data_IF_496211460850
#
_entry.id   IF_496211460850
#
_cell.length_a   1.000
_cell.length_b   1.000
_cell.length_c   1.000
_cell.angle_alpha   90.00
_cell.angle_beta   90.00
_cell.angle_gamma   90.00
#
_symmetry.space_group_name_H-M   'P 1'
#
loop_
_entity.id
_entity.type
_entity.pdbx_description
1 polymer ?
#
# COMPACT_ATOMS: atom_id res chain seq x y z
N UNK A 1 -2.51 22.59 -28.87
CA UNK A 1 -0.86 22.66 -29.12
C UNK A 1 -0.44 22.62 -27.47
N UNK A 2 0.38 21.35 -26.93
CA UNK A 2 0.80 21.38 -25.51
C UNK A 2 1.94 22.26 -25.54
N UNK A 3 2.14 23.25 -25.00
CA UNK A 3 3.08 24.25 -24.45
C UNK A 3 4.74 23.57 -24.36
N UNK A 4 4.41 22.76 -23.85
CA UNK A 4 5.85 22.11 -23.35
C UNK A 4 5.88 20.37 -24.01
N UNK A 5 6.05 19.85 -24.78
CA UNK A 5 6.10 18.36 -25.76
C UNK A 5 6.85 17.39 -25.14
N UNK A 6 7.60 17.98 -24.02
CA UNK A 6 9.28 17.01 -23.46
C UNK A 6 8.36 17.16 -21.71
N UNK A 7 7.74 17.76 -21.43
CA UNK A 7 7.40 17.66 -20.11
C UNK A 7 5.83 16.25 -19.91
N UNK A 8 6.36 15.64 -19.13
CA UNK A 8 5.23 14.47 -18.58
C UNK A 8 3.85 15.26 -17.57
N UNK A 9 2.97 14.90 -17.99
CA UNK A 9 1.93 15.33 -16.65
C UNK A 9 1.80 14.09 -16.59
N UNK A 10 1.79 13.65 -15.10
CA UNK A 10 1.18 12.52 -14.18
C UNK A 10 0.11 12.83 -13.45
N UNK A 11 -0.76 12.12 -13.05
CA UNK A 11 -1.43 12.40 -11.72
C UNK A 11 -0.88 11.45 -10.47
N UNK A 12 -1.08 12.31 -9.53
CA UNK A 12 -0.32 11.76 -8.08
C UNK A 12 -0.43 10.32 -8.01
N UNK A 13 0.26 9.92 -8.02
CA UNK A 13 0.63 7.69 -7.37
C UNK A 13 -0.19 7.90 -6.33
N UNK A 14 0.52 8.72 -5.29
CA UNK A 14 -0.42 8.56 -3.69
C UNK A 14 -1.98 8.74 -3.89
N UNK A 15 -2.19 10.25 -4.61
CA UNK A 15 -3.74 10.30 -4.52
C UNK A 15 -4.45 9.20 -5.00
N UNK A 16 -4.08 8.51 -6.24
CA UNK A 16 -4.62 7.16 -7.05
C UNK A 16 -5.17 6.20 -5.85
N UNK A 17 -3.52 5.93 -5.52
CA UNK A 17 -3.54 4.77 -4.48
C UNK A 17 -4.63 5.09 -2.95
N UNK A 18 -4.79 6.15 -2.46
CA UNK A 18 -5.60 6.93 -1.82
C UNK A 18 -7.04 6.61 -2.41
N UNK A 19 -7.80 7.25 -3.29
CA UNK A 19 -8.80 6.66 -3.44
C UNK A 19 -9.28 5.14 -3.98
N UNK A 20 -8.00 4.41 -4.40
CA UNK A 20 -8.81 2.74 -4.32
C UNK A 20 -8.60 2.28 -2.52
N UNK A 21 -8.18 3.02 -1.58
CA UNK A 21 -8.30 2.77 -0.34
C UNK A 21 -9.63 3.16 0.51
N UNK A 22 -9.84 4.44 0.03
CA UNK A 22 -11.73 5.37 0.43
C UNK A 22 -12.58 4.02 -0.27
N UNK A 23 -12.13 3.72 -1.97
CA UNK A 23 -13.27 2.62 -2.30
C UNK A 23 -13.29 1.25 -1.79
N UNK A 24 -12.18 0.84 -1.32
CA UNK A 24 -12.15 -0.37 -0.60
C UNK A 24 -13.05 -0.18 0.85
N UNK A 25 -12.67 1.14 1.70
CA UNK A 25 -13.94 1.34 3.01
C UNK A 25 -15.00 1.19 2.50
N UNK A 26 -15.53 1.68 1.37
CA UNK A 26 -16.88 2.19 0.60
C UNK A 26 -17.56 0.08 0.68
N UNK A 27 -16.74 -0.59 0.78
CA UNK A 27 -17.49 -2.23 0.65
C UNK A 27 -17.98 -2.25 1.90
N UNK A 28 -19.05 -2.69 2.25
CA UNK A 28 -20.30 -2.66 3.28
C UNK A 28 -19.58 -3.72 4.62
N UNK A 29 -19.08 -5.02 4.31
CA UNK A 29 -18.28 -5.55 5.36
C UNK A 29 -17.05 -4.94 5.93
N UNK A 30 -16.10 -4.04 5.22
CA UNK A 30 -14.68 -3.01 5.39
C UNK A 30 -15.93 -2.28 6.42
N UNK A 31 -16.51 -1.38 5.66
CA UNK A 31 -17.06 -0.27 6.26
C UNK A 31 -17.77 -0.42 7.70
N UNK A 32 -18.75 -1.99 8.10
CA UNK A 32 -18.93 -2.15 9.03
C UNK A 32 -18.09 -2.30 10.07
N UNK A 33 -17.14 -3.09 9.74
CA UNK A 33 -15.83 -3.30 10.92
C UNK A 33 -15.56 -1.88 10.86
N UNK A 34 -14.76 -1.06 10.32
CA UNK A 34 -14.13 0.35 10.62
C UNK A 34 -15.14 0.65 11.34
N UNK A 35 -16.55 0.56 11.08
CA UNK A 35 -17.34 1.61 11.66
C UNK A 35 -17.60 0.91 13.87
N UNK A 36 -17.26 -0.68 14.06
CA UNK A 36 -17.17 -0.74 14.97
C UNK A 36 -15.80 -0.39 15.69
N UNK A 37 -14.61 -0.24 14.89
CA UNK A 37 -13.71 -0.34 15.41
C UNK A 37 -13.55 1.56 15.84
N UNK A 38 -14.03 2.16 15.07
CA UNK A 38 -14.55 3.41 15.82
C UNK A 38 -16.04 3.67 16.58
N UNK A 39 -16.06 3.06 17.05
CA UNK A 39 -16.72 2.60 18.42
C UNK A 39 -15.92 2.36 19.80
N UNK A 40 -15.03 1.56 18.98
CA UNK A 40 -13.83 1.10 20.24
C UNK A 40 -12.89 2.41 20.57
N UNK A 41 -12.58 2.63 19.48
CA UNK A 41 -11.65 3.60 19.43
C UNK A 41 -11.59 5.17 20.11
N UNK A 42 -12.98 5.40 20.00
CA UNK A 42 -14.00 6.62 20.74
C UNK A 42 -14.70 6.65 21.91
N UNK A 43 -14.68 5.57 22.36
CA UNK A 43 -15.38 5.35 23.81
C UNK A 43 -13.57 5.09 24.50
N UNK A 44 -12.87 4.61 24.28
CA UNK A 44 -11.29 4.57 25.23
C UNK A 44 -11.48 6.01 24.86
N UNK A 45 -10.83 6.67 24.18
CA UNK A 45 -10.56 8.31 24.10
C UNK A 45 -11.55 9.27 24.63
N UNK A 46 -12.76 9.11 24.93
CA UNK A 46 -13.65 10.02 25.68
C UNK A 46 -13.68 10.10 27.38
N UNK A 47 -13.04 8.63 27.57
CA UNK A 47 -12.74 8.39 29.15
C UNK A 47 -11.72 9.12 29.69
N UNK A 48 -11.18 10.04 30.31
CA UNK A 48 -9.30 10.02 30.37
C UNK A 48 -9.02 8.49 31.65
N UNK A 49 -9.47 7.64 31.99
CA UNK A 49 -9.47 6.55 32.98
C UNK A 49 -9.43 5.62 32.02
N UNK A 50 -10.33 5.36 31.19
CA UNK A 50 -10.08 4.31 30.01
C UNK A 50 -8.73 4.42 29.43
N UNK A 51 -8.40 5.73 28.65
CA UNK A 51 -7.25 5.85 28.02
C UNK A 51 -6.16 5.54 28.93
N UNK A 52 -6.46 6.08 30.14
CA UNK A 52 -5.13 5.51 30.64
C UNK A 52 -4.76 4.34 30.91
N UNK A 53 -6.13 3.51 31.41
CA UNK A 53 -5.73 2.11 31.28
C UNK A 53 -5.12 1.17 30.05
N UNK A 54 -5.88 1.83 28.99
CA UNK A 54 -5.15 1.21 27.91
C UNK A 54 -3.65 1.84 27.00
N UNK A 55 -3.31 3.04 27.59
CA UNK A 55 -1.95 3.53 27.71
C UNK A 55 -1.07 2.46 28.32
N UNK A 56 -1.57 1.69 29.60
CA UNK A 56 -0.57 0.96 30.42
C UNK A 56 -0.29 -0.17 29.97
N UNK A 57 -1.58 -1.15 29.11
CA UNK A 57 -1.71 -2.21 28.61
C UNK A 57 -0.98 -2.15 27.11
N UNK A 58 -0.61 -1.27 26.71
CA UNK A 58 -0.47 -0.95 24.82
C UNK A 58 0.91 -0.23 25.49
N UNK A 59 1.62 -0.21 26.43
CA UNK A 59 3.02 0.68 26.59
C UNK A 59 2.99 1.87 26.14
N UNK A 60 1.74 2.45 26.28
CA UNK A 60 1.69 4.31 25.06
C UNK A 60 1.83 4.35 24.35
N UNK A 61 1.16 2.91 23.44
CA UNK A 61 1.48 2.88 22.02
C UNK A 61 -0.13 3.12 22.10
N UNK A 62 -0.75 4.80 21.08
CA UNK A 62 -1.89 4.73 20.91
C UNK A 62 -2.31 3.84 19.46
N UNK A 63 -3.73 3.77 19.79
CA UNK A 63 -4.33 2.92 19.11
C UNK A 63 -4.49 3.43 17.39
N UNK A 64 -4.90 5.07 18.10
CA UNK A 64 -5.15 5.53 16.40
C UNK A 64 -3.55 6.17 15.72
N UNK A 65 -3.65 5.81 14.51
CA UNK A 65 -2.86 5.79 13.38
C UNK A 65 -2.97 7.43 12.65
N UNK A 66 -2.56 7.90 13.17
CA UNK A 66 -2.85 8.89 11.61
C UNK A 66 -1.85 8.58 10.24
N UNK A 67 -2.83 8.14 9.64
CA UNK A 67 -2.10 7.93 7.82
C UNK A 67 -1.16 9.87 7.25
N UNK A 68 -0.63 9.21 6.33
CA UNK A 68 -0.36 10.44 5.76
C UNK A 68 -1.52 11.34 4.78
N UNK A 69 -2.62 10.95 4.43
CA UNK A 69 -3.49 11.11 3.79
C UNK A 69 -4.78 10.48 4.59
N UNK A 70 -5.87 11.31 4.85
CA UNK A 70 -7.14 11.04 5.26
C UNK A 70 -8.06 9.58 5.29
N UNK A 71 -7.97 9.15 3.65
CA UNK A 71 -8.22 8.09 4.13
C UNK A 71 -7.44 6.69 4.33
N UNK A 72 -6.22 6.91 4.48
CA UNK A 72 -5.30 5.62 4.87
C UNK A 72 -5.61 5.61 6.71
N UNK A 73 -6.01 6.79 7.25
CA UNK A 73 -5.87 6.72 8.59
C UNK A 73 -6.92 5.65 9.01
N UNK A 74 -8.23 5.43 8.18
CA UNK A 74 -9.16 4.20 8.89
C UNK A 74 -8.35 2.90 8.98
N UNK A 75 -7.66 3.15 7.64
CA UNK A 75 -6.78 1.35 7.71
C UNK A 75 -5.61 1.38 8.21
N UNK A 76 -4.80 2.65 8.34
CA UNK A 76 -3.75 2.49 9.77
C UNK A 76 -3.75 2.31 11.04
N UNK A 77 -4.96 2.66 11.48
CA UNK A 77 -5.81 2.70 12.39
C UNK A 77 -6.61 0.98 13.04
N UNK A 78 -6.65 0.75 11.95
CA UNK A 78 -7.31 -0.57 11.96
C UNK A 78 -5.88 -1.54 11.85
N UNK A 79 -4.96 -1.96 11.56
CA UNK A 79 -3.37 -2.44 11.64
C UNK A 79 -3.15 -2.19 12.71
N UNK A 80 -3.01 -1.01 13.46
CA UNK A 80 -2.50 -0.75 14.68
C UNK A 80 -3.08 -1.45 15.84
N UNK A 81 -4.48 -0.92 15.65
CA UNK A 81 -5.71 -2.21 16.56
C UNK A 81 -4.86 -3.50 16.13
N UNK A 82 -5.35 -4.23 15.17
CA UNK A 82 -4.98 -5.90 15.23
C UNK A 82 -4.15 -5.78 15.69
N UNK A 83 -2.70 -5.13 15.64
CA UNK A 83 -1.27 -5.43 16.20
C UNK A 83 -1.38 -5.15 17.81
N UNK A 84 -2.20 -4.38 18.43
CA UNK A 84 -2.43 -4.24 19.81
C UNK A 84 -3.48 -4.94 20.46
N UNK A 85 -4.54 -6.40 19.44
CA UNK A 85 -5.40 -7.41 20.23
C UNK A 85 -5.56 -8.13 21.43
N UNK A 86 -3.94 -8.67 21.54
CA UNK A 86 -3.60 -8.89 23.11
C UNK A 86 -3.50 -8.59 24.15
N UNK A 87 -2.88 -6.88 23.85
CA UNK A 87 -2.57 -5.85 24.83
C UNK A 87 -4.10 -5.41 25.29
N UNK A 88 -5.06 -5.03 24.42
CA UNK A 88 -6.65 -5.05 23.99
C UNK A 88 -7.58 -6.07 24.51
N UNK A 89 -6.99 -7.63 25.06
CA UNK A 89 -8.17 -8.41 25.44
C UNK A 89 -7.64 -8.41 26.43
N UNK A 90 -6.46 -8.34 27.35
CA UNK A 90 -5.96 -8.49 28.72
C UNK A 90 -6.33 -6.74 29.62
N UNK A 91 -6.08 -5.98 28.97
CA UNK A 91 -6.90 -4.61 29.41
C UNK A 91 -8.70 -4.46 29.43
N UNK A 92 -9.59 -5.39 28.93
CA UNK A 92 -10.84 -5.75 29.16
C UNK A 92 -10.92 -6.87 30.52
N UNK A 93 -10.62 -7.78 29.62
CA UNK A 93 -9.94 -9.11 31.28
C UNK A 93 -9.71 -8.71 32.11
N UNK A 94 -9.11 -7.10 32.62
CA UNK A 94 -7.70 -7.02 34.07
C UNK A 94 -8.71 -6.75 35.10
N UNK A 95 -8.44 -6.97 35.93
CA UNK A 95 -9.00 -6.61 37.25
C UNK A 95 -9.23 -5.22 37.15
N UNK A 96 -8.06 -4.45 36.73
CA UNK A 96 -8.27 -3.00 36.89
C UNK A 96 -9.40 -2.11 35.83
N UNK A 97 -9.89 -2.82 35.00
CA UNK A 97 -11.22 -2.90 33.81
C UNK A 97 -12.18 -3.02 34.57
N UNK A 98 -12.36 -4.36 35.28
CA UNK A 98 -13.27 -4.64 35.65
C UNK A 98 -13.76 -3.80 36.85
N UNK A 99 -12.62 -3.62 37.91
CA UNK A 99 -13.15 -2.61 38.50
C UNK A 99 -13.21 -0.92 38.37
N UNK A 100 -13.42 -0.59 37.76
CA UNK A 100 -13.86 0.86 36.87
C UNK A 100 -15.33 0.88 37.00
N UNK A 101 -15.29 2.69 37.07
CA UNK A 101 -16.44 2.80 36.86
C UNK A 101 -17.23 3.00 35.52
N UNK A 102 -16.52 2.87 34.61
CA UNK A 102 -16.70 2.54 33.17
C UNK A 102 -17.08 0.92 32.37
N UNK A 103 -16.94 -0.07 33.45
CA UNK A 103 -16.90 -1.52 32.86
C UNK A 103 -18.18 -1.81 32.80
N UNK A 104 -19.01 -1.54 34.03
CA UNK A 104 -20.57 -1.60 34.12
C UNK A 104 -21.64 -1.08 33.35
N UNK A 105 -21.05 -0.03 32.46
CA UNK A 105 -21.87 1.01 31.55
C UNK A 105 -22.22 0.37 30.66
N UNK A 106 -23.37 0.73 29.96
CA UNK A 106 -23.89 0.02 28.64
C UNK A 106 -22.67 0.10 27.61
N UNK A 107 -22.08 0.74 27.18
CA UNK A 107 -21.60 0.99 26.48
C UNK A 107 -20.25 0.77 27.01
N UNK A 108 -19.25 -0.08 27.89
CA UNK A 108 -18.34 -0.28 28.66
C UNK A 108 -18.62 -1.96 28.30
N UNK A 109 -19.50 -2.41 28.53
CA UNK A 109 -20.09 -3.72 28.48
C UNK A 109 -20.21 -4.45 26.75
N UNK A 110 -20.43 -2.99 26.13
CA UNK A 110 -20.15 -3.26 24.75
C UNK A 110 -18.68 -3.23 23.93
N UNK A 111 -18.17 -2.98 24.53
CA UNK A 111 -16.39 -2.30 24.18
C UNK A 111 -15.88 -3.40 24.74
N UNK A 112 -16.25 -4.41 25.79
CA UNK A 112 -15.79 -5.64 26.11
C UNK A 112 -16.38 -6.70 25.28
N UNK A 113 -17.30 -7.01 25.08
CA UNK A 113 -17.86 -7.83 23.89
C UNK A 113 -17.07 -7.55 22.62
N UNK A 114 -17.08 -6.43 22.25
CA UNK A 114 -16.25 -6.28 20.66
C UNK A 114 -14.85 -6.39 20.75
N UNK A 115 -14.06 -6.68 22.05
CA UNK A 115 -12.60 -6.75 22.26
C UNK A 115 -12.43 -8.05 22.68
N UNK A 116 -13.25 -8.49 22.56
CA UNK A 116 -13.38 -10.32 23.22
C UNK A 116 -13.99 -11.18 22.22
N UNK A 117 -14.82 -10.20 20.99
CA UNK A 117 -15.20 -11.12 19.96
C UNK A 117 -14.47 -11.66 18.87
N UNK A 118 -14.18 -12.92 18.80
CA UNK A 118 -13.29 -13.56 17.90
C UNK A 118 -13.68 -12.87 16.69
N UNK A 119 -14.61 -12.79 15.95
CA UNK A 119 -14.80 -12.94 14.64
C UNK A 119 -14.40 -11.44 14.39
N UNK A 120 -14.98 -10.24 15.09
CA UNK A 120 -14.77 -8.88 14.93
C UNK A 120 -12.71 -8.26 14.69
N UNK A 121 -12.15 -9.51 15.41
CA UNK A 121 -10.37 -9.47 15.42
C UNK A 121 -10.22 -10.57 13.68
N UNK A 122 -10.93 -11.14 13.81
CA UNK A 122 -10.99 -12.05 12.44
C UNK A 122 -10.90 -11.05 11.38
N UNK A 123 -11.85 -10.25 11.03
CA UNK A 123 -12.00 -9.65 10.07
C UNK A 123 -10.74 -8.76 9.82
N UNK A 124 -10.80 -7.60 11.36
CA UNK A 124 -9.75 -6.62 11.39
C UNK A 124 -8.57 -7.08 10.77
N UNK A 125 -7.85 -8.33 10.82
CA UNK A 125 -6.91 -9.10 10.34
C UNK A 125 -6.97 -9.02 8.82
N UNK A 126 -8.09 -9.54 8.63
CA UNK A 126 -8.26 -10.11 7.24
C UNK A 126 -8.57 -8.63 6.35
N UNK A 127 -8.30 -7.30 6.96
CA UNK A 127 -9.04 -6.15 6.24
C UNK A 127 -7.25 -5.28 6.25
N UNK A 128 -6.99 -5.55 7.34
CA UNK A 128 -5.11 -5.39 7.15
C UNK A 128 -4.66 -5.63 5.94
N UNK A 129 -4.81 -7.04 6.06
CA UNK A 129 -3.98 -8.11 4.86
C UNK A 129 -4.32 -7.70 3.61
N UNK A 130 -5.86 -7.22 3.36
CA UNK A 130 -6.06 -6.85 1.67
C UNK A 130 -5.30 -5.48 1.40
N UNK A 131 -5.57 -4.85 2.54
CA UNK A 131 -4.82 -3.27 2.31
C UNK A 131 -3.55 -3.28 2.36
N UNK A 132 -2.64 -3.81 3.70
CA UNK A 132 -1.35 -3.78 3.79
C UNK A 132 -0.43 -3.66 2.55
N UNK A 133 -0.16 -4.50 1.42
CA UNK A 133 0.55 -4.01 0.23
C UNK A 133 -0.13 -2.58 -0.23
N UNK A 134 -1.30 -2.34 -0.70
CA UNK A 134 -1.47 -0.93 -0.76
C UNK A 134 -0.77 0.27 -0.22
N UNK A 135 -1.02 -0.16 1.31
CA UNK A 135 -0.49 1.17 2.18
C UNK A 135 0.88 0.99 2.25
N UNK A 136 1.84 0.23 1.84
CA UNK A 136 3.26 -0.37 1.73
C UNK A 136 3.27 0.73 -0.14
N UNK A 137 3.00 0.63 -0.79
CA UNK A 137 3.46 1.23 -2.07
C UNK A 137 2.85 2.92 -1.77
N UNK A 138 1.73 2.77 -1.15
CA UNK A 138 1.42 4.69 -0.78
C UNK A 138 2.97 4.91 -0.09
N UNK A 139 3.32 4.58 1.33
CA UNK A 139 4.77 4.94 1.54
C UNK A 139 6.04 4.97 1.02
N UNK A 140 5.69 4.06 -0.31
CA UNK A 140 6.99 4.07 -1.36
C UNK A 140 7.15 5.77 -2.19
N UNK A 141 5.50 5.91 -2.52
CA UNK A 141 5.22 6.61 -3.91
C UNK A 141 5.02 8.56 -2.83
N UNK A 142 5.27 8.00 -1.36
CA UNK A 142 4.95 9.23 -0.59
C UNK A 142 6.62 9.88 -0.10
N UNK A 143 7.32 8.60 -0.34
CA UNK A 143 9.00 9.03 0.69
C UNK A 143 9.76 9.48 -0.86
N UNK A 144 10.25 11.25 -0.12
CA UNK A 144 11.11 11.77 -0.59
C UNK A 144 12.24 10.87 -0.74
N UNK A 145 12.42 9.84 -0.40
CA UNK A 145 13.89 9.41 0.23
C UNK A 145 14.53 8.32 -0.99
N UNK A 146 13.33 8.22 -2.17
CA UNK A 146 13.77 6.57 -2.78
C UNK A 146 12.57 6.86 -4.07
N UNK A 147 13.62 7.18 -5.52
CA UNK A 147 13.24 6.68 -6.45
C UNK A 147 11.59 5.91 -6.77
N UNK A 148 10.43 6.42 -6.67
CA UNK A 148 9.56 5.79 -6.40
C UNK A 148 8.78 5.15 -7.87
N UNK A 149 9.20 5.69 -9.06
CA UNK A 149 8.28 5.55 -9.97
C UNK A 149 8.55 3.74 -10.64
N UNK A 150 10.42 3.27 -10.19
CA UNK A 150 10.36 1.90 -10.71
C UNK A 150 9.80 1.13 -10.12
N UNK A 151 8.72 1.34 -8.72
CA UNK A 151 8.55 0.41 -8.12
C UNK A 151 7.19 -0.02 -7.79
N UNK A 152 6.03 1.34 -8.11
CA UNK A 152 4.53 1.52 -8.36
C UNK A 152 4.15 0.41 -9.01
N UNK A 153 4.49 -0.05 -10.10
CA UNK A 153 4.10 -1.48 -11.02
C UNK A 153 4.18 -2.52 -9.85
N UNK A 154 5.40 -2.46 -9.65
CA UNK A 154 5.37 -3.90 -8.87
C UNK A 154 4.32 -4.14 -7.82
N UNK A 155 4.14 -2.77 -7.32
CA UNK A 155 3.53 -2.77 -5.52
C UNK A 155 2.43 -3.43 -6.21
N UNK A 156 1.71 -2.32 -7.03
CA UNK A 156 0.01 -2.52 -7.31
C UNK A 156 0.22 -4.28 -8.10
N UNK A 157 0.76 -4.87 -8.65
CA UNK A 157 0.56 -6.16 -9.27
C UNK A 157 0.59 -6.73 -8.10
N UNK A 158 1.48 -6.82 -7.33
CA UNK A 158 1.57 -7.45 -5.69
C UNK A 158 0.63 -7.26 -4.80
N UNK A 159 0.03 -6.16 -4.52
CA UNK A 159 -1.13 -5.65 -4.43
C UNK A 159 -2.26 -6.33 -4.86
N UNK A 160 -2.87 -7.22 -6.01
CA UNK A 160 -3.87 -7.54 -6.58
C UNK A 160 -3.16 -9.86 -6.21
N UNK A 161 -2.01 -9.42 -6.61
CA UNK A 161 -1.81 -10.76 -6.08
C UNK A 161 -2.01 -11.33 -4.47
N UNK A 162 -2.01 -10.31 -3.67
CA UNK A 162 -1.91 -10.73 -2.09
C UNK A 162 -3.34 -11.00 -1.94
N UNK A 163 -4.44 -9.75 -2.77
CA UNK A 163 -5.87 -10.06 -2.44
C UNK A 163 -6.55 -11.36 -3.02
N UNK A 164 -5.78 -11.89 -4.15
CA UNK A 164 -6.25 -13.20 -4.79
C UNK A 164 -5.91 -14.28 -4.19
N UNK A 165 -5.05 -14.01 -2.98
CA UNK A 165 -4.67 -15.76 -2.02
C UNK A 165 -5.00 -15.33 -0.98
N UNK A 166 -5.78 -13.65 -0.40
CA UNK A 166 -6.36 -13.58 0.83
C UNK A 166 -7.72 -13.85 0.47
N UNK A 167 -8.50 -14.20 -0.54
CA UNK A 167 -9.57 -14.43 -1.19
C UNK A 167 -9.56 -15.24 -2.48
N UNK A 168 -9.64 -16.37 -2.03
CA UNK A 168 -9.47 -17.37 -3.02
C UNK A 168 -10.29 -17.45 -3.81
N UNK A 169 -11.66 -17.33 -3.96
CA UNK A 169 -12.75 -17.48 -4.93
C UNK A 169 -13.10 -16.30 -5.74
N UNK A 170 -12.75 -16.53 -6.87
CA UNK A 170 -12.57 -15.50 -8.31
C UNK A 170 -13.71 -14.04 -8.11
N UNK A 171 -15.05 -14.40 -7.85
CA UNK A 171 -15.94 -13.33 -7.50
C UNK A 171 -15.66 -12.33 -6.16
N UNK A 172 -14.84 -12.70 -5.15
CA UNK A 172 -14.66 -12.23 -4.11
C UNK A 172 -13.56 -10.89 -4.47
N UNK A 173 -12.24 -11.78 -4.82
CA UNK A 173 -11.33 -11.02 -4.89
C UNK A 173 -11.31 -9.94 -6.51
N UNK A 174 -12.12 -10.14 -7.14
CA UNK A 174 -12.04 -9.47 -8.63
C UNK A 174 -12.84 -7.78 -7.76
N UNK A 175 -13.84 -7.83 -7.25
CA UNK A 175 -14.31 -6.90 -6.58
C UNK A 175 -13.23 -5.73 -6.23
N UNK A 176 -12.33 -5.82 -5.29
CA UNK A 176 -10.97 -4.98 -5.51
C UNK A 176 -10.06 -5.35 -6.51
N UNK A 177 -10.42 -6.18 -7.75
CA UNK A 177 -9.26 -5.81 -8.96
C UNK A 177 -9.88 -4.97 -9.50
N UNK A 178 -11.40 -4.81 -9.51
CA UNK A 178 -12.15 -4.43 -10.29
C UNK A 178 -12.06 -2.64 -10.06
N UNK A 179 -11.64 -1.93 -8.61
CA UNK A 179 -11.62 -1.05 -7.95
C UNK A 179 -10.40 -0.50 -8.10
N UNK A 180 -9.12 -1.71 -8.17
CA UNK A 180 -7.63 -1.24 -8.35
C UNK A 180 -7.69 -1.06 -9.44
N UNK A 181 -7.80 -1.91 -10.80
CA UNK A 181 -7.61 -1.10 -12.77
C UNK A 181 -8.68 -0.03 -12.78
N UNK A 182 -9.74 -0.18 -11.93
CA UNK A 182 -10.48 1.13 -12.71
C UNK A 182 -9.86 2.98 -12.21
N UNK A 183 -8.93 2.83 -11.04
CA UNK A 183 -8.48 3.79 -10.29
C UNK A 183 -7.10 4.11 -11.09
N UNK A 184 -6.53 2.68 -11.50
CA UNK A 184 -5.07 2.16 -11.78
C UNK A 184 -4.57 2.71 -13.60
N UNK A 185 -6.28 2.91 -14.15
CA UNK A 185 -6.39 3.06 -15.74
C UNK A 185 -6.07 3.96 -16.09
N UNK A 186 -5.49 5.03 -15.44
CA UNK A 186 -4.87 6.66 -15.32
C UNK A 186 -3.68 6.66 -15.52
N UNK A 187 -3.26 5.69 -14.78
CA UNK A 187 -1.98 5.57 -15.12
C UNK A 187 -0.81 4.35 -15.85
N UNK A 188 -1.57 3.47 -17.16
CA UNK A 188 -1.65 2.56 -17.55
C UNK A 188 -1.20 3.06 -19.13
N UNK A 189 -1.25 4.20 -19.38
CA UNK A 189 -0.99 5.14 -20.47
C UNK A 189 0.29 5.97 -20.32
N UNK A 190 1.17 5.90 -19.25
CA UNK A 190 2.16 6.73 -18.64
C UNK A 190 3.42 5.99 -19.17
N UNK A 191 4.00 6.24 -20.14
CA UNK A 191 5.49 5.92 -20.67
C UNK A 191 6.47 6.04 -19.16
N UNK A 192 6.71 7.14 -18.60
CA UNK A 192 7.74 7.11 -17.60
C UNK A 192 7.41 6.15 -16.38
N UNK A 193 5.99 5.61 -16.00
CA UNK A 193 6.31 4.73 -14.68
C UNK A 193 6.55 3.27 -15.24
N UNK A 194 6.20 2.89 -16.77
CA UNK A 194 6.60 1.58 -17.55
C UNK A 194 8.23 2.20 -17.63
N UNK A 195 8.49 2.90 -17.79
CA UNK A 195 10.30 3.18 -18.62
C UNK A 195 10.95 3.24 -16.71
N UNK A 196 10.77 3.56 -15.92
CA UNK A 196 10.95 3.54 -14.69
C UNK A 196 10.90 2.02 -14.49
N UNK A 197 10.30 1.32 -14.22
CA UNK A 197 10.05 -0.17 -13.95
C UNK A 197 10.60 -1.13 -14.99
N UNK A 198 10.67 -0.75 -15.96
CA UNK A 198 11.70 -1.62 -16.78
C UNK A 198 13.04 -1.21 -16.46
N UNK A 199 13.66 -0.22 -15.94
CA UNK A 199 14.53 0.28 -15.91
C UNK A 199 15.34 -0.20 -14.44
N UNK A 200 14.29 -1.05 -13.84
CA UNK A 200 14.65 -1.45 -12.15
C UNK A 200 15.56 -2.59 -12.76
N UNK A 201 16.77 -2.99 -12.13
CA UNK A 201 17.57 -4.14 -12.46
C UNK A 201 16.67 -5.35 -11.32
N UNK A 202 16.07 -4.82 -10.12
CA UNK A 202 15.53 -5.80 -9.45
C UNK A 202 14.18 -6.40 -9.88
N UNK A 203 13.40 -5.62 -10.86
CA UNK A 203 12.24 -6.25 -11.56
C UNK A 203 12.61 -6.78 -12.43
N UNK A 204 13.43 -5.96 -13.71
CA UNK A 204 13.58 -6.42 -14.76
C UNK A 204 14.33 -7.35 -15.11
N UNK A 205 15.43 -8.36 -14.12
CA UNK A 205 16.10 -9.38 -14.23
C UNK A 205 15.23 -10.67 -12.91
N UNK A 206 14.41 -10.10 -12.62
CA UNK A 206 13.89 -10.95 -11.27
C UNK A 206 12.33 -11.51 -11.50
N UNK A 207 11.82 -10.72 -12.91
CA UNK A 207 10.72 -11.21 -13.12
C UNK A 207 10.71 -11.83 -14.51
N UNK A 208 9.90 -12.67 -15.21
CA UNK A 208 10.35 -13.23 -16.35
C UNK A 208 9.88 -12.80 -17.55
N UNK A 209 9.17 -13.15 -18.62
CA UNK A 209 8.59 -12.61 -19.68
C UNK A 209 8.02 -10.82 -19.15
N UNK A 210 8.61 -9.81 -19.70
CA UNK A 210 7.87 -8.37 -19.43
C UNK A 210 6.85 -8.15 -20.96
N UNK A 211 5.94 -8.08 -20.14
CA UNK A 211 4.85 -7.65 -21.16
C UNK A 211 5.10 -6.57 -22.15
N UNK A 212 4.66 -6.79 -23.26
CA UNK A 212 5.17 -5.69 -24.71
C UNK A 212 4.79 -4.30 -24.60
N UNK A 213 3.38 -4.17 -23.77
CA UNK A 213 3.49 -2.67 -23.38
C UNK A 213 4.44 -1.83 -22.67
N UNK A 214 4.98 -2.81 -21.36
CA UNK A 214 6.01 -1.95 -20.92
C UNK A 214 7.36 -1.47 -21.98
N UNK A 215 7.45 -2.37 -22.95
CA UNK A 215 8.46 -1.77 -23.47
C UNK A 215 8.02 -0.35 -24.52
N UNK A 216 6.77 -1.05 -25.13
CA UNK A 216 6.54 0.24 -25.80
C UNK A 216 6.12 1.53 -25.22
N UNK A 217 5.84 1.49 -23.77
CA UNK A 217 6.20 2.80 -23.37
C UNK A 217 7.78 3.04 -22.63
N UNK A 218 8.76 2.19 -22.49
CA UNK A 218 10.32 2.85 -22.82
C UNK A 218 10.38 3.63 -24.20
N UNK A 219 9.85 2.83 -25.22
CA UNK A 219 10.05 3.65 -26.75
C UNK A 219 9.41 5.20 -26.41
N UNK A 220 8.53 5.56 -26.59
CA UNK A 220 7.24 6.24 -26.26
C UNK A 220 8.02 7.37 -25.03
N UNK A 221 9.20 7.12 -24.03
CA UNK A 221 9.56 7.88 -23.23
C UNK A 221 10.53 8.03 -24.23
N UNK A 222 11.55 7.75 -24.62
CA UNK A 222 12.58 8.03 -25.60
C UNK A 222 12.65 8.59 -26.65
N UNK A 223 11.42 8.83 -27.28
CA UNK A 223 10.72 9.81 -28.38
C UNK A 223 10.63 10.69 -28.13
N UNK A 224 10.06 10.77 -26.52
CA UNK A 224 9.25 12.39 -26.54
C UNK A 224 10.53 13.29 -25.48
N UNK A 225 11.30 12.26 -25.08
CA UNK A 225 12.30 13.21 -24.31
C UNK A 225 13.18 13.53 -25.27
N UNK A 226 13.55 12.66 -25.89
CA UNK A 226 15.08 12.83 -27.00
C UNK A 226 14.68 13.31 -28.43
N UNK A 227 14.89 14.21 -28.89
CA UNK A 227 14.35 15.17 -30.03
C UNK A 227 15.47 14.47 -31.42
N UNK A 228 16.80 14.04 -30.86
CA UNK A 228 17.92 13.90 -31.69
C UNK A 228 17.37 12.26 -31.96
N UNK A 229 17.55 11.96 -33.02
CA UNK A 229 17.27 10.27 -34.12
C UNK A 229 18.99 10.34 -33.49
N UNK A 230 19.90 10.01 -33.80
CA UNK A 230 21.53 9.15 -33.82
C UNK A 230 21.44 9.40 -32.17
N UNK A 231 20.85 10.23 -31.16
CA UNK A 231 21.12 10.02 -29.37
C UNK A 231 19.68 8.58 -29.33
N UNK A 232 18.43 8.99 -29.65
CA UNK A 232 17.35 8.00 -29.88
C UNK A 232 17.97 6.31 -30.52
N UNK A 233 18.44 6.23 -31.48
CA UNK A 233 19.28 4.85 -32.23
C UNK A 233 20.48 4.09 -31.05
N UNK A 234 21.15 5.32 -30.56
CA UNK A 234 22.35 4.93 -29.47
C UNK A 234 21.46 4.23 -28.22
N UNK A 235 20.51 4.86 -27.93
CA UNK A 235 19.45 4.43 -26.43
C UNK A 235 19.04 3.27 -26.59
N UNK A 236 18.53 2.82 -27.64
CA UNK A 236 17.77 1.58 -28.30
C UNK A 236 18.97 0.57 -28.27
N UNK A 237 20.21 0.79 -28.38
CA UNK A 237 21.26 -0.68 -28.87
C UNK A 237 21.71 -0.76 -27.42
N UNK A 238 21.53 0.60 -26.64
CA UNK A 238 22.02 0.36 -24.78
C UNK A 238 20.67 -0.17 -24.42
N UNK A 239 19.42 -0.63 -24.61
CA UNK A 239 18.47 -1.01 -23.87
C UNK A 239 18.82 -2.54 -24.71
N UNK A 240 19.27 -2.49 -25.29
CA UNK A 240 19.72 -4.37 -25.58
C UNK A 240 20.37 -4.71 -24.47
N UNK A 241 21.83 -4.21 -24.24
CA UNK A 241 22.61 -4.48 -23.40
C UNK A 241 22.54 -4.66 -22.32
N UNK A 242 21.55 -3.66 -21.59
CA UNK A 242 21.02 -4.18 -20.36
C UNK A 242 19.85 -5.30 -20.08
N UNK A 243 18.93 -5.73 -21.38
CA UNK A 243 17.93 -6.52 -21.38
C UNK A 243 19.06 -8.14 -21.04
N UNK A 244 20.52 -7.97 -22.19
CA UNK A 244 21.34 -9.14 -22.40
C UNK A 244 22.16 -9.37 -21.22
N UNK A 245 22.60 -8.14 -20.18
CA UNK A 245 23.28 -7.86 -18.94
C UNK A 245 25.10 -8.04 -19.92
N UNK A 246 25.20 -7.41 -20.70
CA UNK A 246 26.37 -7.35 -21.55
C UNK A 246 27.36 -6.32 -20.24
N UNK A 247 28.29 -6.77 -20.88
CA UNK A 247 29.57 -6.17 -20.79
C UNK A 247 29.21 -6.13 -18.83
N UNK A 248 29.54 -4.77 -17.97
CA UNK A 248 30.23 -4.60 -16.95
C UNK A 248 28.42 -4.71 -16.11
N UNK A 249 27.53 -5.11 -16.98
CA UNK A 249 26.14 -5.18 -16.51
C UNK A 249 26.08 -6.65 -15.66
N UNK A 250 26.87 -7.53 -16.30
CA UNK A 250 26.50 -8.97 -16.49
C UNK A 250 27.76 -9.39 -15.08
N UNK A 251 28.48 -8.38 -14.55
CA UNK A 251 29.14 -8.93 -13.97
C UNK A 251 28.99 -9.26 -12.52
N UNK A 252 29.87 -10.13 -11.73
CA UNK A 252 28.89 -10.91 -10.67
C UNK A 252 28.34 -9.24 -9.57
N UNK A 253 29.27 -8.26 -9.72
CA UNK A 253 29.13 -7.09 -8.87
C UNK A 253 27.67 -6.40 -9.15
N UNK A 254 27.55 -6.23 -10.13
CA UNK A 254 26.03 -5.79 -10.58
C UNK A 254 25.23 -6.56 -10.29
N UNK A 255 25.18 -7.80 -10.54
CA UNK A 255 24.05 -9.00 -10.69
C UNK A 255 24.08 -9.15 -9.19
N UNK A 256 24.99 -8.86 -8.02
CA UNK A 256 24.44 -8.79 -6.38
C UNK A 256 23.83 -7.62 -6.09
N UNK A 257 24.54 -6.23 -6.82
CA UNK A 257 23.72 -5.27 -6.88
C UNK A 257 22.09 -4.96 -6.93
N UNK A 258 21.57 -5.65 -8.15
CA UNK A 258 20.29 -5.74 -8.66
C UNK A 258 19.39 -5.44 -7.14
N UNK A 259 19.74 -6.08 -6.33
CA UNK A 259 18.61 -6.50 -5.26
C UNK A 259 18.91 -5.23 -4.33
N UNK A 260 20.16 -4.83 -3.81
CA UNK A 260 20.98 -4.30 -2.96
C UNK A 260 20.72 -2.87 -3.14
N UNK A 261 20.92 -2.06 -4.25
CA UNK A 261 21.33 -0.81 -4.94
C UNK A 261 19.78 -0.89 -4.75
N UNK A 262 19.38 0.74 -4.79
CA UNK A 262 18.15 0.68 -5.20
C UNK A 262 18.65 1.94 -6.45
N UNK A 263 17.49 1.71 -7.54
CA UNK A 263 17.62 2.69 -9.14
C UNK A 263 17.71 4.17 -8.35
N UNK A 264 18.72 4.68 -9.11
CA UNK A 264 18.52 6.62 -9.20
C UNK A 264 17.38 6.93 -9.78
N UNK A 265 16.66 8.38 -9.77
CA UNK A 265 16.43 8.95 -10.51
C UNK A 265 16.94 10.43 -10.80
#
# INVERSE_FOLDING_TARGET
>A
METLPTLYWSPCAAHCIGLILDDFGKIEWIKSAVEQARSVTRYIYKHTVTLNIMRRYTFGIDIVKPGEYLFATNFMTLKQMAGLKLNLQSMVTSQEWMGSLYSNTADGLMLTDTLTNRSFWSLCILITRLVDPLLRVLSIVSSQKRAAMGYVFAGMYRAKEIVKRELPKREDYMVYWNIIDNRWKRFWHLPLHSAGFYLNPKFFYGIGDIHSNIMSGVFDCIERLVSDIEVQDRIVKEINLYRDAVGDLGRKLAVRARDTLLPGE
#
